data_IF_338778474449
#
_entry.id   IF_338778474449
#
_cell.length_a   1.000
_cell.length_b   1.000
_cell.length_c   1.000
_cell.angle_alpha   90.00
_cell.angle_beta   90.00
_cell.angle_gamma   90.00
#
_symmetry.space_group_name_H-M   'P 1'
#
loop_
_entity.id
_entity.type
_entity.pdbx_description
1 polymer ?
#
# COMPACT_ATOMS: atom_id res chain seq x y z
N UNK A 1 22.52 3.41 -18.35
CA UNK A 1 23.40 1.95 -18.18
C UNK A 1 23.48 1.80 -17.15
N UNK A 2 23.88 2.12 -15.86
CA UNK A 2 23.64 1.52 -14.50
C UNK A 2 22.54 1.05 -14.30
N UNK A 3 21.42 1.27 -13.94
CA UNK A 3 20.04 1.41 -14.10
C UNK A 3 19.48 0.51 -14.84
N UNK A 4 19.75 0.20 -16.00
CA UNK A 4 19.54 -1.36 -16.72
C UNK A 4 20.06 -2.60 -16.28
N UNK A 5 21.02 -2.19 -15.79
CA UNK A 5 22.14 -3.92 -14.74
C UNK A 5 21.41 -3.87 -13.93
N UNK A 6 21.40 -2.96 -12.95
CA UNK A 6 20.89 -3.10 -11.87
C UNK A 6 18.97 -3.83 -12.01
N UNK A 7 18.51 -3.51 -13.11
CA UNK A 7 17.37 -4.00 -13.42
C UNK A 7 17.29 -5.71 -13.87
N UNK A 8 18.51 -5.74 -14.83
CA UNK A 8 18.52 -6.91 -15.16
C UNK A 8 18.47 -8.21 -13.89
N UNK A 9 19.99 -7.76 -13.31
CA UNK A 9 20.27 -8.10 -12.37
C UNK A 9 18.95 -8.70 -11.28
N UNK A 10 17.84 -7.86 -10.70
CA UNK A 10 17.08 -8.14 -10.14
C UNK A 10 16.34 -9.14 -10.64
N UNK A 11 15.56 -8.53 -11.96
CA UNK A 11 14.90 -9.89 -12.76
C UNK A 11 15.39 -10.90 -12.76
N UNK A 12 16.80 -11.54 -12.74
CA UNK A 12 17.10 -12.68 -12.89
C UNK A 12 17.22 -13.31 -11.47
N UNK A 13 16.95 -12.43 -10.35
CA UNK A 13 17.20 -12.99 -8.76
C UNK A 13 16.24 -13.51 -8.74
N UNK A 14 14.56 -12.99 -9.25
CA UNK A 14 13.71 -13.14 -9.11
C UNK A 14 12.94 -14.57 -9.94
N UNK A 15 13.33 -14.10 -10.89
CA UNK A 15 13.32 -15.69 -12.11
C UNK A 15 13.74 -16.78 -11.23
N UNK A 16 14.89 -16.95 -10.75
CA UNK A 16 15.59 -17.98 -9.96
C UNK A 16 15.08 -18.20 -8.92
N UNK A 17 14.52 -17.43 -7.65
CA UNK A 17 13.68 -17.60 -7.11
C UNK A 17 12.50 -17.80 -7.13
N UNK A 18 11.54 -17.85 -8.35
CA UNK A 18 10.76 -18.73 -8.91
C UNK A 18 10.95 -19.64 -9.26
N UNK A 19 12.15 -19.96 -9.81
CA UNK A 19 12.48 -21.45 -10.45
C UNK A 19 12.85 -22.17 -9.46
N UNK A 20 13.34 -22.01 -8.10
CA UNK A 20 13.42 -22.91 -7.54
C UNK A 20 12.52 -23.49 -6.37
N UNK A 21 11.25 -22.68 -5.94
CA UNK A 21 9.82 -22.71 -5.66
C UNK A 21 9.30 -23.42 -6.03
N UNK A 22 9.31 -23.43 -7.71
CA UNK A 22 8.81 -24.34 -8.67
C UNK A 22 9.24 -25.29 -9.64
N UNK A 23 9.84 -26.07 -9.30
CA UNK A 23 11.10 -26.47 -10.39
C UNK A 23 10.66 -27.17 -11.66
N UNK A 24 9.39 -27.52 -10.96
CA UNK A 24 8.14 -27.96 -12.53
C UNK A 24 7.67 -27.13 -13.88
N UNK A 25 8.09 -25.91 -13.07
CA UNK A 25 7.35 -24.61 -13.94
C UNK A 25 8.14 -24.96 -15.93
N UNK A 26 7.09 -24.42 -16.68
CA UNK A 26 7.71 -24.59 -18.18
C UNK A 26 8.05 -23.20 -18.59
N UNK A 27 8.66 -23.05 -20.10
CA UNK A 27 8.84 -21.62 -20.34
C UNK A 27 7.71 -20.61 -20.03
N UNK A 28 6.42 -21.13 -20.54
CA UNK A 28 5.16 -20.43 -20.50
C UNK A 28 5.43 -19.85 -19.17
N UNK A 29 5.66 -20.70 -18.02
CA UNK A 29 5.13 -20.00 -16.47
C UNK A 29 6.22 -18.88 -16.27
N UNK A 30 7.08 -19.00 -17.05
CA UNK A 30 8.24 -17.74 -16.72
C UNK A 30 7.78 -16.58 -17.58
N UNK A 31 7.40 -17.12 -19.25
CA UNK A 31 6.81 -15.82 -19.71
C UNK A 31 4.97 -14.88 -18.89
N UNK A 32 4.79 -15.94 -18.30
CA UNK A 32 3.57 -15.55 -17.88
C UNK A 32 4.19 -14.73 -16.29
N UNK A 33 5.04 -14.92 -15.76
CA UNK A 33 5.32 -14.31 -14.61
C UNK A 33 6.25 -13.08 -15.22
N UNK A 34 6.92 -12.69 -16.00
CA UNK A 34 6.80 -11.30 -16.79
C UNK A 34 6.17 -10.73 -17.47
N UNK A 35 4.83 -11.21 -17.92
CA UNK A 35 3.65 -10.66 -18.28
C UNK A 35 2.94 -9.76 -17.35
N UNK A 36 2.61 -10.93 -15.95
CA UNK A 36 2.07 -10.28 -14.72
C UNK A 36 3.02 -9.21 -14.16
N UNK A 37 4.49 -9.01 -14.42
CA UNK A 37 5.15 -8.04 -13.66
C UNK A 37 5.08 -6.77 -14.23
N UNK A 38 4.94 -6.75 -15.84
CA UNK A 38 4.83 -5.62 -16.81
C UNK A 38 3.40 -5.66 -17.00
N UNK A 39 2.38 -5.65 -17.13
CA UNK A 39 1.17 -5.40 -17.27
C UNK A 39 0.10 -5.97 -16.18
N UNK A 40 0.35 -6.47 -15.11
CA UNK A 40 -0.09 -6.66 -13.89
C UNK A 40 -1.63 -7.55 -14.41
N UNK A 41 -2.62 -7.23 -14.45
CA UNK A 41 -4.12 -7.69 -14.72
C UNK A 41 -5.19 -7.01 -15.12
N UNK A 42 -4.78 -6.08 -15.98
CA UNK A 42 -5.97 -5.24 -16.94
C UNK A 42 -6.60 -5.72 -17.31
N UNK A 43 -6.65 -7.04 -18.38
CA UNK A 43 -7.44 -7.71 -19.54
C UNK A 43 -8.54 -8.61 -18.77
N UNK A 44 -8.19 -8.45 -17.25
CA UNK A 44 -8.87 -10.03 -16.90
C UNK A 44 -9.90 -9.18 -15.73
N UNK A 45 -10.53 -7.76 -15.94
CA UNK A 45 -11.73 -6.98 -14.85
C UNK A 45 -11.96 -5.98 -15.67
N UNK A 46 -13.76 -6.40 -15.96
CA UNK A 46 -14.67 -5.14 -16.15
C UNK A 46 -15.21 -4.02 -15.69
N UNK A 47 -15.39 -5.29 -13.95
CA UNK A 47 -16.12 -4.18 -13.15
C UNK A 47 -15.51 -4.23 -11.38
N UNK A 48 -15.79 -4.08 -10.61
CA UNK A 48 -15.36 -4.82 -9.21
C UNK A 48 -16.33 -5.37 -8.93
N UNK A 49 -17.15 -5.42 -9.12
CA UNK A 49 -18.06 -6.44 -8.60
C UNK A 49 -18.04 -7.79 -9.25
N UNK A 50 -17.69 -7.72 -10.84
CA UNK A 50 -16.96 -8.85 -11.49
C UNK A 50 -15.73 -10.06 -10.61
N UNK A 51 -14.87 -8.73 -10.42
CA UNK A 51 -13.69 -9.22 -9.69
C UNK A 51 -14.11 -9.84 -8.03
N UNK A 52 -14.76 -8.98 -7.13
CA UNK A 52 -15.23 -9.73 -6.33
C UNK A 52 -15.70 -10.96 -5.97
N UNK A 53 -16.90 -11.13 -7.26
CA UNK A 53 -17.61 -12.46 -7.40
C UNK A 53 -16.37 -13.26 -7.89
N UNK A 54 -15.58 -13.20 -8.72
CA UNK A 54 -14.96 -14.47 -9.17
C UNK A 54 -13.77 -14.56 -8.27
N UNK A 55 -13.65 -13.80 -7.29
CA UNK A 55 -12.58 -14.47 -5.90
C UNK A 55 -13.29 -15.24 -4.89
N UNK A 56 -14.74 -14.75 -5.09
CA UNK A 56 -15.58 -15.70 -3.52
C UNK A 56 -15.92 -17.10 -4.36
N UNK A 57 -15.83 -17.22 -6.02
CA UNK A 57 -16.24 -18.60 -6.60
C UNK A 57 -14.82 -19.20 -6.41
N UNK A 58 -13.75 -18.58 -6.95
CA UNK A 58 -12.79 -19.70 -6.72
C UNK A 58 -12.38 -19.98 -5.67
N UNK A 59 -12.05 -18.64 -4.78
CA UNK A 59 -11.88 -19.28 -2.81
C UNK A 59 -12.73 -20.74 -2.68
N UNK A 60 -14.12 -20.53 -2.81
CA UNK A 60 -15.01 -21.25 -2.84
C UNK A 60 -14.32 -23.07 -2.81
N UNK A 61 -13.74 -22.97 -4.18
CA UNK A 61 -13.58 -24.52 -4.95
C UNK A 61 -11.79 -24.45 -4.32
N UNK A 62 -10.70 -23.24 -4.32
CA UNK A 62 -9.56 -23.55 -4.04
C UNK A 62 -9.21 -24.15 -2.53
N UNK A 63 -10.28 -23.49 -1.42
CA UNK A 63 -9.86 -23.54 -0.26
C UNK A 63 -9.50 -24.94 0.69
N UNK A 64 -9.80 -25.97 -0.24
CA UNK A 64 -8.79 -27.43 0.48
C UNK A 64 -7.91 -27.63 -0.11
N UNK A 65 -7.50 -27.41 -1.14
CA UNK A 65 -6.14 -27.87 -1.81
C UNK A 65 -5.73 -26.62 -2.54
N UNK A 66 -5.36 -25.27 -1.98
CA UNK A 66 -4.74 -24.05 -2.44
C UNK A 66 -3.10 -24.53 -1.94
N UNK A 67 -2.39 -24.63 -2.88
CA UNK A 67 -0.55 -24.66 -2.35
C UNK A 67 -0.07 -23.38 -2.14
N UNK A 68 -0.74 -22.47 -2.84
CA UNK A 68 0.10 -20.78 -2.73
C UNK A 68 -0.20 -20.23 -1.57
N UNK A 69 0.41 -20.24 -0.16
CA UNK A 69 0.13 -19.16 1.30
C UNK A 69 0.94 -18.16 1.49
N UNK A 70 2.10 -17.71 0.46
CA UNK A 70 2.95 -16.53 0.88
C UNK A 70 2.61 -15.56 -0.69
N UNK A 71 2.74 -14.56 -0.12
CA UNK A 71 2.83 -13.58 -1.26
C UNK A 71 4.35 -13.47 -2.11
N UNK A 72 3.95 -13.56 -3.22
CA UNK A 72 5.27 -13.05 -4.42
C UNK A 72 5.85 -12.01 -5.22
N UNK A 73 6.33 -11.68 -5.01
CA UNK A 73 6.73 -10.48 -5.76
C UNK A 73 7.21 -10.91 -6.84
N UNK A 74 6.53 -10.05 -7.99
CA UNK A 74 6.77 -9.97 -9.40
C UNK A 74 8.24 -8.79 -9.80
N UNK A 75 8.75 -9.00 -10.63
CA UNK A 75 9.84 -8.21 -11.15
C UNK A 75 8.86 -6.83 -11.66
N UNK A 76 8.67 -5.81 -10.97
CA UNK A 76 8.19 -4.80 -10.97
C UNK A 76 7.52 -4.51 -10.02
N UNK A 77 6.14 -3.45 -10.45
CA UNK A 77 5.22 -2.97 -9.34
C UNK A 77 3.57 -3.94 -8.91
N UNK A 78 4.31 -5.33 -9.02
CA UNK A 78 2.93 -5.98 -8.89
C UNK A 78 3.44 -7.14 -8.39
N UNK A 79 2.87 -7.94 -7.14
CA UNK A 79 2.86 -8.88 -6.03
C UNK A 79 1.51 -9.85 -6.75
N UNK A 80 2.07 -11.37 -6.33
CA UNK A 80 0.61 -12.19 -6.23
C UNK A 80 0.64 -12.46 -4.84
N UNK A 81 -0.58 -12.11 -4.65
CA UNK A 81 -1.13 -12.50 -3.13
C UNK A 81 -2.41 -13.41 -2.94
N UNK A 82 -1.79 -14.59 -2.22
CA UNK A 82 -2.61 -15.96 -2.51
C UNK A 82 -4.22 -15.10 -1.44
N UNK A 83 -4.99 -16.16 -2.02
CA UNK A 83 -6.22 -15.87 -1.96
C UNK A 83 -6.47 -16.84 -0.55
N UNK A 84 -5.73 -17.44 -0.07
CA UNK A 84 -5.72 -18.36 1.39
C UNK A 84 -5.55 -16.81 2.80
N UNK A 85 -5.11 -15.42 2.15
CA UNK A 85 -5.31 -14.28 2.73
C UNK A 85 -6.54 -14.25 3.59
N UNK A 86 -7.83 -14.66 2.54
CA UNK A 86 -9.14 -14.35 3.33
C UNK A 86 -9.39 -15.48 4.09
N UNK A 87 -8.22 -16.43 4.63
CA UNK A 87 -8.15 -17.50 5.68
C UNK A 87 -7.95 -16.06 6.97
N UNK A 88 -7.11 -15.15 6.80
CA UNK A 88 -6.21 -14.24 7.70
C UNK A 88 -7.14 -12.88 7.83
N UNK A 89 -8.27 -12.69 7.47
CA UNK A 89 -8.89 -11.80 7.42
C UNK A 89 -9.54 -10.79 6.72
N UNK A 90 -8.76 -10.87 5.70
CA UNK A 90 -8.82 -10.09 4.36
C UNK A 90 -9.99 -10.28 3.74
N UNK A 91 -11.30 -9.67 3.82
CA UNK A 91 -12.71 -9.65 2.89
C UNK A 91 -12.36 -9.86 1.64
N UNK A 92 -13.46 -10.88 0.66
CA UNK A 92 -13.39 -11.21 -0.84
C UNK A 92 -13.52 -9.82 -1.39
N UNK A 93 -14.60 -8.73 -0.64
CA UNK A 93 -14.72 -7.53 -1.02
C UNK A 93 -13.43 -6.55 -1.14
N UNK A 94 -13.14 -6.30 -0.12
CA UNK A 94 -11.31 -5.77 0.38
C UNK A 94 -10.19 -6.07 -1.25
N UNK A 95 -10.32 -7.56 -0.98
CA UNK A 95 -9.38 -8.19 -1.94
C UNK A 95 -9.80 -7.60 -3.64
N UNK A 96 -11.08 -8.28 -3.90
CA UNK A 96 -11.41 -7.89 -5.10
C UNK A 96 -11.39 -6.39 -5.72
N UNK A 97 -11.08 -4.72 -4.35
CA UNK A 97 -11.11 -3.56 -4.86
C UNK A 97 -9.51 -3.52 -4.98
N UNK A 98 -9.10 -3.88 -4.20
CA UNK A 98 -7.32 -4.13 -4.52
C UNK A 98 -6.63 -4.65 -5.71
N UNK A 99 -7.05 -5.75 -6.47
CA UNK A 99 -6.95 -6.66 -7.52
C UNK A 99 -7.65 -5.23 -8.82
N UNK A 100 -8.28 -5.12 -8.55
CA UNK A 100 -9.78 -3.63 -9.38
C UNK A 100 -8.65 -2.59 -9.34
N UNK A 101 -8.07 -2.08 -8.10
CA UNK A 101 -7.44 -0.52 -7.94
C UNK A 101 -6.23 -0.84 -8.98
N UNK A 102 -5.75 -2.15 -8.92
CA UNK A 102 -4.38 -2.59 -9.35
C UNK A 102 -4.45 -3.45 -11.14
N UNK A 103 -5.48 -2.91 -11.65
CA UNK A 103 -5.81 -3.32 -12.85
C UNK A 103 -5.58 -1.66 -14.23
N UNK A 104 -6.46 -0.50 -13.12
CA UNK A 104 -6.11 0.48 -13.28
C UNK A 104 -5.14 1.44 -13.71
N UNK A 105 -4.26 0.52 -12.98
CA UNK A 105 -2.71 1.49 -13.24
C UNK A 105 -2.13 1.46 -14.76
N UNK A 106 -0.82 2.48 -14.51
CA UNK A 106 -0.47 2.26 -15.72
C UNK A 106 0.75 1.44 -16.22
N UNK A 107 0.52 0.36 -17.17
CA UNK A 107 0.89 -0.96 -17.47
C UNK A 107 2.23 -0.40 -18.27
N UNK A 108 3.41 -1.20 -18.18
CA UNK A 108 4.61 -1.13 -18.72
C UNK A 108 4.61 -1.24 -20.54
N UNK A 109 5.53 -1.25 -20.98
CA UNK A 109 5.70 -1.20 -22.77
C UNK A 109 5.99 -2.73 -22.72
N UNK A 110 5.68 -2.95 -24.44
CA UNK A 110 6.48 -4.22 -24.96
C UNK A 110 8.14 -4.28 -25.30
N UNK A 111 8.39 -2.90 -25.30
CA UNK A 111 10.00 -2.66 -25.32
C UNK A 111 10.29 -3.38 -23.90
N UNK A 112 9.57 -3.08 -23.07
CA UNK A 112 10.35 -3.73 -21.31
C UNK A 112 10.15 -5.26 -21.51
N UNK A 113 9.03 -5.94 -21.91
CA UNK A 113 8.51 -7.50 -22.24
C UNK A 113 9.97 -7.66 -22.81
N UNK A 114 10.50 -7.09 -24.19
CA UNK A 114 11.48 -7.59 -25.00
C UNK A 114 12.22 -7.61 -24.27
N UNK A 115 13.06 -6.64 -23.42
CA UNK A 115 14.25 -6.42 -22.78
C UNK A 115 14.35 -7.70 -21.40
N UNK A 116 13.09 -7.81 -20.95
CA UNK A 116 13.14 -8.81 -19.93
C UNK A 116 13.48 -10.68 -20.27
N UNK A 117 12.69 -10.71 -21.70
CA UNK A 117 12.56 -11.93 -22.51
C UNK A 117 14.14 -12.12 -23.09
N UNK A 118 15.10 -11.33 -23.27
CA UNK A 118 16.39 -11.47 -23.74
C UNK A 118 16.75 -11.53 -22.22
N UNK A 119 16.81 -10.94 -21.16
CA UNK A 119 17.07 -11.36 -19.76
C UNK A 119 16.86 -13.24 -19.78
N UNK A 120 15.79 -13.50 -19.78
CA UNK A 120 15.60 -15.34 -20.00
C UNK A 120 16.79 -15.64 -21.03
N UNK A 121 16.40 -15.20 -22.55
CA UNK A 121 16.94 -16.50 -23.25
C UNK A 121 18.96 -16.45 -22.77
N UNK A 122 19.22 -15.15 -22.11
CA UNK A 122 20.50 -15.08 -21.60
C UNK A 122 20.82 -16.17 -20.68
N UNK A 123 19.63 -16.58 -19.94
CA UNK A 123 20.08 -17.21 -18.53
C UNK A 123 19.75 -18.86 -18.86
N UNK A 124 19.16 -18.79 -20.20
CA UNK A 124 18.70 -20.55 -21.10
C UNK A 124 20.32 -20.58 -21.51
N UNK A 125 21.27 -19.68 -22.15
CA UNK A 125 22.09 -19.69 -23.13
C UNK A 125 23.38 -19.76 -22.06
N UNK A 126 23.54 -19.12 -20.50
CA UNK A 126 24.13 -19.51 -19.83
C UNK A 126 24.12 -20.96 -18.94
N UNK A 127 23.16 -22.02 -19.19
CA UNK A 127 22.81 -22.99 -18.62
C UNK A 127 22.00 -22.70 -17.35
N UNK A 128 21.88 -21.81 -16.45
CA UNK A 128 21.54 -21.45 -15.27
C UNK A 128 20.23 -21.81 -15.55
N UNK A 129 18.64 -21.58 -16.58
CA UNK A 129 17.70 -22.35 -16.32
C UNK A 129 17.83 -23.52 -17.50
N UNK A 130 17.09 -24.42 -16.92
CA UNK A 130 17.18 -25.68 -17.30
C UNK A 130 16.44 -25.94 -18.92
N UNK A 131 16.00 -24.57 -19.31
CA UNK A 131 15.55 -25.27 -20.84
C UNK A 131 16.55 -24.70 -22.05
N UNK A 132 15.78 -25.13 -23.43
CA UNK A 132 16.83 -25.29 -24.34
C UNK A 132 16.14 -24.13 -24.86
N UNK A 133 17.01 -23.36 -25.80
CA UNK A 133 16.66 -22.16 -27.37
C UNK A 133 15.14 -22.39 -27.84
N UNK A 134 15.21 -24.07 -28.14
CA UNK A 134 14.46 -24.14 -28.97
C UNK A 134 13.33 -24.02 -28.13
N UNK A 135 12.94 -24.61 -27.22
CA UNK A 135 11.74 -24.47 -26.18
C UNK A 135 11.38 -23.17 -26.36
N UNK A 136 12.58 -21.94 -26.07
CA UNK A 136 12.02 -20.81 -25.36
C UNK A 136 11.41 -19.95 -27.22
N UNK A 137 12.29 -20.57 -28.08
CA UNK A 137 11.83 -20.04 -29.67
C UNK A 137 10.45 -20.30 -29.82
N UNK A 138 10.42 -21.58 -29.72
CA UNK A 138 8.86 -21.96 -29.96
C UNK A 138 7.22 -21.47 -29.39
N UNK A 139 8.03 -21.07 -27.81
CA UNK A 139 6.38 -20.51 -27.37
C UNK A 139 6.81 -19.25 -27.33
N UNK A 140 8.35 -18.50 -27.57
CA UNK A 140 8.46 -17.24 -28.41
C UNK A 140 7.20 -16.72 -29.39
N UNK A 141 7.75 -17.39 -30.79
CA UNK A 141 7.35 -17.11 -31.60
C UNK A 141 5.51 -16.96 -31.35
N UNK A 142 5.13 -18.41 -30.96
CA UNK A 142 3.44 -19.03 -30.80
C UNK A 142 3.01 -17.93 -29.79
N UNK A 143 3.95 -17.30 -29.04
CA UNK A 143 2.84 -15.71 -28.48
C UNK A 143 3.13 -14.77 -28.84
N UNK A 144 4.40 -14.34 -30.05
CA UNK A 144 4.41 -13.46 -30.45
C UNK A 144 3.26 -13.32 -31.84
N UNK A 145 3.43 -14.23 -32.15
CA UNK A 145 1.74 -14.42 -32.97
C UNK A 145 0.09 -13.74 -32.55
N UNK A 146 -0.25 -14.31 -31.06
CA UNK A 146 -0.89 -13.60 -30.45
C UNK A 146 -0.63 -12.48 -29.95
N UNK A 147 -0.03 -11.73 -30.78
CA UNK A 147 0.08 -9.97 -29.79
C UNK A 147 0.46 -10.40 -28.66
N UNK A 148 1.22 -10.82 -28.14
CA UNK A 148 1.71 -10.98 -26.78
C UNK A 148 0.67 -10.75 -25.76
N UNK A 149 -0.66 -11.47 -25.65
CA UNK A 149 -1.41 -11.49 -25.14
C UNK A 149 -1.19 -12.39 -23.97
N UNK A 150 -2.59 -12.17 -23.00
CA UNK A 150 -2.46 -12.53 -21.84
C UNK A 150 -1.98 -14.13 -21.48
N UNK A 151 -1.02 -15.04 -20.25
CA UNK A 151 -1.12 -15.85 -20.51
C UNK A 151 -1.93 -16.94 -19.57
N UNK A 152 -2.26 -18.22 -19.74
CA UNK A 152 -2.18 -19.00 -18.51
C UNK A 152 -1.29 -20.07 -18.17
N UNK A 153 -1.53 -20.31 -16.83
CA UNK A 153 -0.12 -21.26 -16.23
C UNK A 153 -0.13 -22.57 -17.37
N UNK A 154 0.91 -22.97 -17.77
CA UNK A 154 0.75 -24.41 -18.02
C UNK A 154 0.48 -25.58 -17.65
N UNK A 155 -0.69 -26.11 -17.72
CA UNK A 155 -1.14 -27.74 -17.98
C UNK A 155 -0.36 -28.08 -16.17
N UNK A 156 1.33 -28.70 -16.45
CA UNK A 156 1.88 -29.32 -15.56
C UNK A 156 1.94 -28.25 -14.41
N UNK A 157 1.98 -27.24 -14.45
CA UNK A 157 2.71 -25.90 -13.21
C UNK A 157 0.99 -26.17 -12.85
N UNK A 158 -0.32 -25.83 -13.16
CA UNK A 158 -1.35 -26.08 -12.53
C UNK A 158 -1.89 -27.60 -12.01
N UNK A 159 -1.62 -28.54 -12.16
CA UNK A 159 -1.76 -29.69 -11.44
C UNK A 159 -1.09 -29.38 -10.19
N UNK A 160 -0.06 -29.28 -10.39
CA UNK A 160 0.88 -29.76 -9.27
C UNK A 160 1.19 -28.85 -8.20
N UNK A 161 1.17 -27.47 -8.46
CA UNK A 161 0.90 -26.17 -7.48
C UNK A 161 -0.27 -25.02 -7.51
N UNK A 162 -1.62 -25.55 -8.07
CA UNK A 162 -2.36 -25.58 -7.95
C UNK A 162 -2.44 -23.98 -7.82
N UNK A 163 -2.25 -23.25 -8.42
CA UNK A 163 -2.34 -21.44 -8.10
C UNK A 163 -3.46 -20.69 -8.01
N UNK A 164 -3.77 -20.83 -6.92
CA UNK A 164 -4.40 -19.88 -6.32
C UNK A 164 -4.26 -18.27 -5.88
N UNK A 165 -4.41 -16.95 -6.45
CA UNK A 165 -4.09 -15.43 -6.55
C UNK A 165 -4.51 -14.82 -7.30
N UNK A 166 -4.31 -13.61 -7.15
CA UNK A 166 -4.36 -12.25 -7.25
C UNK A 166 -3.32 -11.53 -7.38
N UNK A 167 -2.60 -10.81 -9.08
CA UNK A 167 -1.98 -9.63 -9.35
C UNK A 167 -2.39 -8.76 -8.84
N UNK A 168 -1.84 -8.06 -7.55
CA UNK A 168 -1.81 -6.64 -7.40
C UNK A 168 -1.01 -5.90 -7.06
N UNK A 169 -1.12 -4.25 -7.27
CA UNK A 169 -0.02 -3.55 -7.12
C UNK A 169 1.01 -3.50 -5.81
N UNK A 170 2.33 -3.49 -5.67
CA UNK A 170 2.75 -3.80 -4.62
C UNK A 170 3.16 -2.06 -4.21
N UNK A 171 2.14 -1.52 -4.04
CA UNK A 171 1.75 -0.65 -3.25
C UNK A 171 1.12 -1.24 -2.01
N UNK A 172 0.75 -2.08 -2.13
CA UNK A 172 -0.38 -2.45 -0.64
C UNK A 172 0.42 -3.55 0.08
N UNK A 173 1.52 -4.13 -0.39
CA UNK A 173 1.85 -4.92 0.87
C UNK A 173 2.10 -4.80 1.74
N UNK A 174 2.80 -4.02 2.24
CA UNK A 174 3.10 -3.05 3.26
C UNK A 174 2.05 -3.20 4.41
N UNK A 175 0.66 -2.85 3.33
CA UNK A 175 -0.61 -2.30 4.15
C UNK A 175 -1.50 -3.99 4.27
N UNK A 176 -1.14 -4.59 3.92
CA UNK A 176 -2.19 -6.34 4.00
C UNK A 176 -2.85 -6.90 5.06
N UNK A 177 -1.94 -6.39 6.40
CA UNK A 177 -2.20 -7.08 7.46
C UNK A 177 -3.13 -5.76 7.96
N UNK A 178 -2.95 -4.51 7.52
CA UNK A 178 -3.90 -3.36 8.12
C UNK A 178 -5.10 -3.72 7.51
N UNK A 179 -5.50 -4.03 6.48
CA UNK A 179 -6.89 -4.06 5.76
C UNK A 179 -7.45 -5.50 6.30
N UNK A 180 -6.74 -6.53 6.55
CA UNK A 180 -7.11 -7.91 7.29
C UNK A 180 -7.61 -7.46 8.80
N UNK A 181 -7.23 -6.29 9.31
CA UNK A 181 -7.67 -6.11 10.57
C UNK A 181 -9.12 -5.22 10.74
N UNK A 182 -8.96 -3.99 9.63
CA UNK A 182 -9.92 -3.29 9.44
C UNK A 182 -11.03 -3.66 9.25
N UNK A 183 -10.98 -5.17 8.18
CA UNK A 183 -11.81 -5.97 7.61
C UNK A 183 -12.56 -7.13 9.09
N UNK A 184 -11.99 -7.10 9.93
CA UNK A 184 -12.53 -7.78 11.09
C UNK A 184 -12.96 -6.77 11.86
N UNK A 185 -12.47 -5.53 11.69
CA UNK A 185 -13.28 -4.74 13.10
C UNK A 185 -14.68 -4.15 12.49
N UNK A 186 -14.56 -3.69 11.04
CA UNK A 186 -15.62 -3.20 10.59
C UNK A 186 -16.99 -4.35 10.47
N UNK A 187 -16.89 -5.50 11.15
CA UNK A 187 -17.83 -6.41 10.97
C UNK A 187 -18.84 -5.78 12.46
N UNK A 188 -17.51 -5.36 13.20
CA UNK A 188 -18.53 -4.92 14.37
C UNK A 188 -19.42 -4.17 14.59
N UNK A 189 -19.24 -2.58 13.39
CA UNK A 189 -19.69 -1.61 13.91
C UNK A 189 -19.00 -0.59 12.93
N UNK A 190 -18.93 0.59 13.48
CA UNK A 190 -18.38 1.76 13.15
C UNK A 190 -16.90 1.92 13.76
N UNK A 191 -15.89 1.90 13.16
CA UNK A 191 -14.58 1.89 13.50
C UNK A 191 -13.89 3.18 13.17
N UNK A 192 -13.05 3.77 14.22
CA UNK A 192 -12.22 4.84 14.49
C UNK A 192 -10.30 4.51 14.40
N UNK A 193 -10.14 5.08 13.44
CA UNK A 193 -8.95 4.83 13.32
C UNK A 193 -7.53 5.94 13.44
N UNK A 194 -6.62 5.94 13.93
CA UNK A 194 -5.68 6.96 14.14
C UNK A 194 -4.16 6.21 13.27
N UNK A 195 -3.98 6.90 12.24
CA UNK A 195 -2.50 6.93 11.53
C UNK A 195 -1.85 7.80 11.78
N UNK A 196 -0.56 7.59 12.44
CA UNK A 196 0.65 7.97 13.46
C UNK A 196 1.73 7.60 12.53
N UNK A 197 2.49 8.54 12.25
CA UNK A 197 3.98 8.32 11.85
C UNK A 197 4.67 10.33 11.02
N UNK A 198 6.08 10.12 11.11
CA UNK A 198 7.14 11.26 10.48
C UNK A 198 6.59 11.82 9.36
N UNK A 199 6.85 13.22 9.58
CA UNK A 199 6.54 14.19 7.76
C UNK A 199 7.24 13.06 7.23
N UNK A 200 6.18 13.21 5.88
CA UNK A 200 6.80 12.38 4.29
C UNK A 200 6.62 10.42 4.91
N UNK A 201 6.32 10.18 5.54
CA UNK A 201 6.34 8.55 5.81
C UNK A 201 5.08 7.82 5.26
N UNK A 202 3.88 8.72 4.87
CA UNK A 202 3.18 8.42 4.00
C UNK A 202 1.63 8.21 4.29
N UNK A 203 1.76 8.61 5.38
CA UNK A 203 -0.09 8.72 5.69
C UNK A 203 -0.90 9.07 5.50
N UNK A 204 -0.69 10.31 4.48
CA UNK A 204 -1.80 10.71 3.49
C UNK A 204 -2.14 9.59 2.40
N UNK A 205 -1.04 8.94 1.84
CA UNK A 205 -1.05 7.83 0.60
C UNK A 205 -1.58 7.02 1.40
N UNK A 206 -1.92 6.40 2.21
CA UNK A 206 -2.64 5.32 3.15
C UNK A 206 -3.98 5.94 3.32
N UNK A 207 -4.08 7.47 3.50
CA UNK A 207 -5.37 7.49 3.88
C UNK A 207 -6.29 7.36 2.35
N UNK A 208 -5.83 7.97 1.57
CA UNK A 208 -6.32 8.09 0.25
C UNK A 208 -6.83 6.45 -0.28
N UNK A 209 -5.63 5.27 -0.16
CA UNK A 209 -6.31 4.07 -0.63
C UNK A 209 -7.07 3.69 0.27
N UNK A 210 -7.60 4.11 1.80
CA UNK A 210 -8.35 3.41 2.51
C UNK A 210 -9.55 4.02 2.15
N UNK A 211 -9.81 5.28 1.62
CA UNK A 211 -11.02 5.80 0.70
C UNK A 211 -11.31 5.43 -0.62
N UNK A 212 -10.29 4.99 -1.18
CA UNK A 212 -10.70 3.93 -2.35
C UNK A 212 -11.20 2.66 -2.18
N UNK A 213 -10.87 2.28 -0.86
CA UNK A 213 -11.03 0.66 -0.33
C UNK A 213 -12.66 0.45 0.46
N UNK A 214 -12.73 1.35 1.28
CA UNK A 214 -13.74 1.60 2.37
C UNK A 214 -14.73 2.73 2.18
N UNK A 215 -15.67 2.86 2.52
CA UNK A 215 -16.75 3.49 3.25
C UNK A 215 -16.42 4.93 4.31
N UNK A 216 -14.97 5.76 3.75
CA UNK A 216 -14.49 6.18 4.78
C UNK A 216 -14.15 8.12 5.00
N UNK A 217 -14.33 8.38 5.98
CA UNK A 217 -14.31 9.78 6.42
C UNK A 217 -12.50 10.11 6.50
N UNK A 218 -11.53 10.65 6.18
CA UNK A 218 -10.41 11.20 6.67
C UNK A 218 -10.57 12.46 7.20
N UNK A 219 -10.11 13.13 8.71
CA UNK A 219 -9.48 14.17 9.07
C UNK A 219 -7.88 14.32 9.52
N UNK A 220 -7.97 15.50 9.25
CA UNK A 220 -6.18 15.59 8.65
C UNK A 220 -5.93 16.35 10.33
N UNK A 221 -4.93 15.75 11.08
CA UNK A 221 -4.02 16.89 12.11
C UNK A 221 -3.16 18.15 11.66
N UNK A 222 -2.94 18.07 10.39
CA UNK A 222 -2.71 19.45 10.01
C UNK A 222 -3.57 20.38 9.73
N UNK A 223 -4.45 20.03 9.80
CA UNK A 223 -6.13 21.53 9.55
C UNK A 223 -6.49 22.02 11.03
N UNK A 224 -5.29 21.49 11.80
CA UNK A 224 -5.42 21.39 13.25
C UNK A 224 -4.24 22.59 13.74
N UNK A 225 -3.29 23.13 12.51
CA UNK A 225 -2.38 23.56 13.31
C UNK A 225 -2.89 24.82 14.36
N UNK A 226 -1.65 25.38 15.73
CA UNK A 226 -2.21 26.52 16.61
C UNK A 226 -2.07 27.78 15.44
N UNK A 227 -3.21 28.54 15.96
CA UNK A 227 -3.55 29.94 15.63
C UNK A 227 -2.57 30.54 16.04
N UNK A 228 -1.81 31.90 15.57
CA UNK A 228 -0.81 32.43 15.83
C UNK A 228 -0.94 33.82 17.22
N UNK A 229 -2.00 33.39 17.95
CA UNK A 229 -1.77 33.77 19.20
C UNK A 229 -1.78 32.64 20.69
N UNK A 230 -2.02 31.38 20.14
CA UNK A 230 -1.56 30.33 20.65
C UNK A 230 0.04 29.85 20.55
N UNK A 231 0.47 30.48 19.68
CA UNK A 231 2.01 29.89 19.06
C UNK A 231 2.95 30.84 20.44
N UNK A 232 3.03 30.23 21.48
CA UNK A 232 4.28 30.83 22.14
C UNK A 232 5.39 29.60 22.57
N UNK A 233 5.96 30.64 23.49
CA UNK A 233 7.21 29.75 23.99
C UNK A 233 6.77 28.62 24.25
N UNK A 234 6.22 28.91 25.90
CA UNK A 234 5.39 27.96 26.65
C UNK A 234 4.64 26.58 25.71
N UNK A 235 3.63 27.03 24.48
CA UNK A 235 3.10 26.08 24.21
C UNK A 235 4.20 25.39 23.11
N UNK A 236 5.20 25.36 22.27
CA UNK A 236 6.18 24.84 21.30
C UNK A 236 7.37 24.42 22.72
N UNK A 237 7.63 24.74 24.16
CA UNK A 237 8.24 23.71 25.00
C UNK A 237 7.57 22.18 25.51
N UNK A 238 6.18 22.54 25.59
CA UNK A 238 5.07 21.27 25.48
C UNK A 238 5.63 20.06 24.32
N UNK A 239 5.96 18.72 24.41
CA UNK A 239 6.24 17.80 23.79
C UNK A 239 4.84 17.66 23.22
N UNK A 240 4.49 17.93 21.87
CA UNK A 240 2.73 17.61 20.94
C UNK A 240 2.46 19.17 21.17
N UNK A 241 2.66 19.80 21.53
CA UNK A 241 2.42 20.95 21.98
C UNK A 241 1.92 22.09 20.08
N UNK A 242 2.53 21.41 19.60
CA UNK A 242 2.60 22.28 17.96
C UNK A 242 1.46 22.31 17.29
N UNK A 243 0.44 21.35 17.98
CA UNK A 243 -1.10 21.31 17.41
C UNK A 243 -1.89 21.81 18.27
N UNK A 244 -3.07 21.98 17.60
CA UNK A 244 -4.34 22.73 18.55
C UNK A 244 -5.33 21.30 19.07
N UNK A 245 -4.88 20.32 19.31
CA UNK A 245 -5.33 19.10 19.81
C UNK A 245 -6.80 19.30 20.68
N UNK A 246 -6.77 20.67 21.39
CA UNK A 246 -7.94 20.95 22.05
C UNK A 246 -9.12 21.40 21.57
N UNK A 247 -8.57 22.05 20.33
CA UNK A 247 -9.75 22.08 18.95
C UNK A 247 -10.29 20.71 18.47
N UNK A 248 -9.63 19.75 18.04
CA UNK A 248 -9.39 19.05 17.53
C UNK A 248 -10.40 18.16 18.34
N UNK A 249 -10.23 17.72 19.66
CA UNK A 249 -10.98 17.19 20.58
C UNK A 249 -12.59 17.86 20.45
N UNK A 250 -12.30 18.89 20.55
CA UNK A 250 -13.97 19.18 20.33
C UNK A 250 -15.03 19.63 19.64
N UNK A 251 -14.12 19.83 18.51
CA UNK A 251 -14.77 19.52 17.22
C UNK A 251 -14.94 18.51 16.32
N UNK A 252 -13.84 17.48 16.48
CA UNK A 252 -13.88 16.50 15.69
C UNK A 252 -14.35 15.00 16.80
N UNK A 253 -13.34 14.86 17.80
CA UNK A 253 -13.37 13.63 18.58
C UNK A 253 -14.73 13.51 19.35
N UNK A 254 -15.03 14.23 20.06
CA UNK A 254 -16.36 14.43 20.84
C UNK A 254 -17.27 14.07 20.29
N UNK A 255 -17.52 15.19 19.07
CA UNK A 255 -19.22 14.95 18.13
C UNK A 255 -18.80 13.27 17.69
N UNK A 256 -17.74 12.80 16.67
CA UNK A 256 -17.76 11.60 16.47
C UNK A 256 -18.02 10.45 18.04
N UNK A 257 -17.60 10.22 18.81
CA UNK A 257 -17.88 9.56 20.07
C UNK A 257 -19.57 9.75 20.10
N UNK A 258 -20.24 10.56 19.86
CA UNK A 258 -21.71 10.83 20.21
C UNK A 258 -22.55 10.10 19.08
N UNK A 259 -21.70 9.92 17.72
CA UNK A 259 -22.36 10.28 16.29
C UNK A 259 -23.06 10.60 15.97
N UNK A 260 -22.87 12.16 16.27
CA UNK A 260 -22.78 13.31 15.53
C UNK A 260 -22.36 13.70 14.34
N UNK A 261 -23.18 14.98 13.52
CA UNK A 261 -22.85 15.43 12.77
C UNK A 261 -21.92 16.14 12.88
N UNK A 262 -20.45 16.00 11.98
CA UNK A 262 -19.38 16.84 13.23
C UNK A 262 -18.70 18.33 12.17
N UNK A 263 -19.07 19.50 13.25
CA UNK A 263 -18.68 20.97 12.10
C UNK A 263 -17.47 21.21 12.68
N UNK A 264 -16.43 21.32 12.25
CA UNK A 264 -15.31 21.77 12.45
C UNK A 264 -14.49 22.99 11.36
N UNK A 265 -13.31 23.57 11.13
CA UNK A 265 -12.52 24.52 10.77
C UNK A 265 -11.11 24.33 10.35
N UNK A 266 -11.32 24.13 9.23
CA UNK A 266 -9.28 24.00 9.16
C UNK A 266 -8.91 25.24 9.02
N UNK A 267 -7.22 25.10 9.41
CA UNK A 267 -6.42 26.52 9.95
C UNK A 267 -5.75 26.57 8.25
N UNK A 268 -6.09 27.63 7.62
CA UNK A 268 -5.39 28.04 6.61
C UNK A 268 -4.08 28.69 6.87
N UNK A 269 -2.87 27.49 6.74
CA UNK A 269 -1.53 28.19 6.73
C UNK A 269 -0.94 29.13 6.18
N UNK A 270 -1.44 29.70 4.83
CA UNK A 270 -1.42 30.91 3.72
C UNK A 270 -1.91 32.07 4.78
N UNK A 271 -2.82 32.06 4.91
CA UNK A 271 -3.68 33.20 5.54
C UNK A 271 -4.01 33.53 6.90
N UNK A 272 -3.35 32.44 7.75
CA UNK A 272 -3.17 31.94 8.97
C UNK A 272 -4.22 32.28 9.84
N UNK A 273 -5.09 31.83 9.60
CA UNK A 273 -6.63 32.08 10.06
C UNK A 273 -7.34 30.44 9.72
N UNK A 274 -9.02 30.75 10.52
CA UNK A 274 -9.36 29.38 10.21
C UNK A 274 -10.53 29.88 9.02
N UNK A 275 -10.75 28.53 8.20
CA UNK A 275 -11.56 28.49 7.36
C UNK A 275 -13.02 29.00 7.50
N UNK A 276 -14.06 28.76 6.55
CA UNK A 276 -15.45 28.31 6.86
C UNK A 276 -15.34 26.89 7.46
N UNK A 277 -16.78 26.99 8.26
CA UNK A 277 -17.29 25.41 8.47
C UNK A 277 -17.13 24.54 7.54
N UNK A 278 -16.58 23.54 7.52
CA UNK A 278 -16.72 22.11 7.25
C UNK A 278 -17.46 21.32 7.92
N UNK A 279 -18.94 21.25 7.40
CA UNK A 279 -19.88 19.80 7.72
C UNK A 279 -19.30 18.25 7.59
N UNK A 280 -19.70 17.54 8.33
CA UNK A 280 -19.26 15.96 8.05
C UNK A 280 -19.84 15.11 8.65
N UNK A 281 -20.35 14.14 7.76
CA UNK A 281 -20.96 12.61 8.21
C UNK A 281 -20.36 11.89 7.96
N UNK A 282 -20.08 11.10 9.04
CA UNK A 282 -18.72 10.71 9.28
C UNK A 282 -19.02 9.20 8.48
N UNK A 283 -18.35 8.39 7.87
CA UNK A 283 -18.47 6.84 7.28
C UNK A 283 -18.17 5.79 7.72
N UNK A 284 -18.16 4.72 7.80
CA UNK A 284 -18.16 3.37 8.66
C UNK A 284 -16.74 3.38 9.34
N UNK A 285 -15.87 3.61 8.11
CA UNK A 285 -14.57 3.79 8.80
C UNK A 285 -14.33 5.91 8.91
N UNK A 286 -13.28 5.81 10.35
CA UNK A 286 -13.25 7.14 10.32
C UNK A 286 -11.82 6.97 10.81
N UNK A 287 -11.12 7.76 9.89
CA UNK A 287 -9.38 7.97 9.98
C UNK A 287 -9.23 9.59 10.25
N UNK A 288 -8.28 9.20 11.63
CA UNK A 288 -7.52 10.60 11.89
C UNK A 288 -5.96 10.43 11.47
N UNK A 289 -5.53 10.79 10.55
CA UNK A 289 -4.29 10.89 10.15
C UNK A 289 -3.51 12.07 10.25
N UNK A 290 -2.22 11.96 10.17
CA UNK A 290 -1.27 12.92 11.23
C UNK A 290 -0.63 13.00 12.02
N UNK A 291 0.67 13.20 11.93
CA UNK A 291 2.04 13.54 13.42
C UNK A 291 0.85 14.34 14.21
N UNK A 292 1.07 13.74 15.84
CA UNK A 292 0.07 14.01 16.41
C UNK A 292 -1.04 13.31 17.30
N UNK A 293 -1.87 12.54 16.01
CA UNK A 293 -3.11 12.12 15.69
C UNK A 293 -2.98 11.02 16.94
N UNK A 294 -1.68 10.49 17.38
CA UNK A 294 -1.61 9.56 19.32
C UNK A 294 -1.53 10.48 20.05
N UNK A 295 -1.38 11.45 20.27
CA UNK A 295 -1.71 12.07 21.29
C UNK A 295 -2.16 11.55 22.71
N UNK A 296 -1.33 11.68 23.76
CA UNK A 296 -2.34 10.73 25.25
C UNK A 296 -3.99 11.17 25.25
N UNK A 297 -3.97 12.55 24.99
CA UNK A 297 -5.48 13.11 25.10
C UNK A 297 -6.34 12.71 24.34
N UNK A 298 -5.74 11.84 23.03
CA UNK A 298 -6.88 11.62 21.86
C UNK A 298 -7.43 10.31 21.35
N UNK A 299 -6.10 9.64 22.17
CA UNK A 299 -5.82 7.92 21.58
C UNK A 299 -6.95 7.49 22.12
N UNK A 300 -7.79 7.67 23.16
CA UNK A 300 -8.76 6.63 23.67
C UNK A 300 -10.16 6.85 23.26
N UNK A 301 -10.20 7.70 22.44
CA UNK A 301 -11.56 7.91 20.98
C UNK A 301 -11.10 6.45 19.88
N UNK A 302 -10.40 5.92 19.42
CA UNK A 302 -9.55 5.52 19.05
C UNK A 302 -9.91 3.47 18.90
N UNK A 303 -10.60 2.93 17.64
CA UNK A 303 -10.72 1.64 18.36
C UNK A 303 -9.26 1.12 17.88
N UNK A 304 -8.54 1.46 16.30
CA UNK A 304 -7.41 0.73 16.27
C UNK A 304 -6.14 1.97 15.86
N UNK A 305 -4.71 2.18 15.53
CA UNK A 305 -3.93 2.83 15.72
C UNK A 305 -2.39 2.03 14.91
N UNK A 306 -2.52 2.86 14.21
CA UNK A 306 -1.14 2.87 13.01
C UNK A 306 -0.09 3.46 13.34
N UNK A 307 0.92 2.77 13.40
CA UNK A 307 2.74 4.25 12.66
C UNK A 307 3.05 3.74 11.96
N UNK A 308 3.33 4.52 11.13
CA UNK A 308 3.89 4.80 9.58
C UNK A 308 5.31 4.86 10.13
N UNK A 309 6.41 3.84 10.00
CA UNK A 309 7.87 3.93 10.38
C UNK A 309 8.71 4.17 9.11
N UNK A 310 9.30 5.17 8.83
CA UNK A 310 10.21 5.32 7.35
C UNK A 310 11.62 6.01 7.68
N UNK A 311 12.80 5.51 6.69
CA UNK A 311 14.08 5.52 7.58
C UNK A 311 14.55 7.46 7.30
N UNK A 312 15.38 7.90 7.70
CA UNK A 312 16.00 9.30 8.12
C UNK A 312 16.04 9.71 6.45
N UNK A 313 16.53 8.60 5.89
CA UNK A 313 17.37 8.98 4.45
C UNK A 313 16.12 8.97 3.53
N UNK A 314 15.01 8.14 3.45
CA UNK A 314 13.98 8.18 2.53
C UNK A 314 12.91 9.24 2.85
N UNK A 315 13.09 9.93 4.21
CA UNK A 315 12.30 10.89 4.38
C UNK A 315 12.63 11.97 4.24
N UNK A 316 14.11 11.92 4.07
CA UNK A 316 15.01 13.42 3.24
C UNK A 316 14.40 13.32 1.92
N UNK A 317 14.93 12.36 1.26
CA UNK A 317 14.88 12.29 0.35
C UNK A 317 13.33 12.68 -0.46
N UNK A 318 12.32 12.46 0.17
CA UNK A 318 10.95 12.69 0.18
C UNK A 318 10.86 14.02 0.27
N UNK A 319 10.70 14.39 1.11
CA UNK A 319 10.89 15.97 1.78
C UNK A 319 11.60 16.86 0.55
N UNK A 320 12.88 16.63 -0.01
CA UNK A 320 13.65 17.54 -0.96
C UNK A 320 12.87 17.22 -1.90
N UNK A 321 12.10 16.22 -2.61
CA UNK A 321 11.80 15.76 -3.68
C UNK A 321 10.57 16.75 -4.45
N UNK A 322 9.89 17.05 -2.82
CA UNK A 322 8.45 17.64 -2.85
C UNK A 322 8.34 19.35 -2.33
N UNK A 323 9.33 19.81 -2.10
CA UNK A 323 9.37 21.03 -1.55
C UNK A 323 10.55 21.76 -1.82
N UNK A 324 10.41 23.06 -1.70
CA UNK A 324 11.71 24.13 -2.03
C UNK A 324 12.76 23.50 -0.83
N UNK A 325 14.34 24.14 -1.48
CA UNK A 325 15.16 24.03 -0.02
C UNK A 325 14.62 25.08 1.19
N UNK A 326 14.20 26.28 1.12
CA UNK A 326 13.57 26.58 2.20
C UNK A 326 12.99 25.91 2.50
N UNK A 327 12.03 26.11 2.59
CA UNK A 327 10.87 24.42 2.72
C UNK A 327 11.50 23.06 3.61
N UNK A 328 12.44 22.30 2.75
CA UNK A 328 13.33 21.50 3.25
C UNK A 328 14.08 21.48 4.30
N UNK A 329 14.02 22.34 4.76
CA UNK A 329 15.08 23.35 5.81
C UNK A 329 14.48 23.38 6.62
N UNK A 330 13.21 23.80 6.88
CA UNK A 330 11.90 24.35 7.96
C UNK A 330 11.59 22.34 8.42
N UNK A 331 11.92 21.78 7.51
CA UNK A 331 11.19 20.20 7.99
C UNK A 331 12.41 19.45 8.80
N UNK A 332 13.92 20.27 8.44
CA UNK A 332 14.88 19.49 9.32
C UNK A 332 15.26 20.19 10.43
N UNK A 333 14.93 20.87 10.51
CA UNK A 333 15.51 22.18 11.45
C UNK A 333 14.62 22.27 12.69
N UNK A 334 13.01 22.01 12.31
CA UNK A 334 11.76 22.11 13.10
C UNK A 334 10.94 21.45 13.43
N UNK A 335 10.68 20.91 12.45
CA UNK A 335 9.16 20.16 12.15
C UNK A 335 9.74 18.73 12.79
N UNK A 336 10.63 17.89 12.07
CA UNK A 336 11.15 16.66 12.43
C UNK A 336 11.43 16.74 13.31
N UNK A 337 12.83 17.58 14.14
CA UNK A 337 12.99 17.28 15.80
C UNK A 337 11.63 17.28 17.03
N UNK A 338 10.51 18.20 16.87
CA UNK A 338 9.55 18.38 17.20
C UNK A 338 8.50 16.61 16.84
N UNK A 339 8.31 16.34 16.24
CA UNK A 339 8.01 14.79 15.87
C UNK A 339 8.97 14.01 16.62
N UNK A 340 10.05 13.64 16.21
CA UNK A 340 10.84 13.05 17.02
C UNK A 340 10.51 13.13 18.70
N UNK A 341 10.85 14.25 19.34
CA UNK A 341 10.85 14.25 20.34
C UNK A 341 9.31 13.87 20.84
N UNK A 342 8.09 14.08 20.26
CA UNK A 342 7.20 13.61 20.94
C UNK A 342 7.22 11.90 20.38
N UNK A 343 7.34 11.29 19.67
CA UNK A 343 7.63 9.98 19.63
C UNK A 343 8.36 9.31 20.38
N UNK A 344 9.49 9.82 20.35
CA UNK A 344 10.40 9.46 21.85
C UNK A 344 9.90 9.83 23.00
N UNK A 345 9.37 10.49 23.18
CA UNK A 345 9.13 11.03 25.07
C UNK A 345 7.47 10.43 25.35
N UNK A 346 6.66 10.34 24.43
CA UNK A 346 5.47 9.37 24.79
C UNK A 346 5.18 8.35 24.46
N UNK A 347 6.20 7.56 23.68
CA UNK A 347 6.67 6.41 23.32
C UNK A 347 5.48 5.51 22.59
N UNK A 348 4.79 6.54 21.47
CA UNK A 348 3.94 6.66 20.77
C UNK A 348 4.15 5.29 19.27
N UNK A 349 5.28 5.26 19.44
CA UNK A 349 5.06 3.91 18.09
C UNK A 349 4.90 2.25 18.91
N UNK A 350 5.36 2.57 20.63
CA UNK A 350 5.08 1.19 21.11
C UNK A 350 3.62 1.30 21.56
N UNK A 351 2.96 2.47 21.42
CA UNK A 351 1.60 2.25 22.08
C UNK A 351 0.82 2.07 20.74
N UNK A 352 1.11 2.20 19.35
CA UNK A 352 -0.16 1.69 18.31
C UNK A 352 0.12 -0.01 17.97
N UNK A 353 -0.91 -0.07 17.39
CA UNK A 353 -1.27 -1.69 18.20
C UNK A 353 -0.92 -2.29 16.68
N UNK A 354 -0.12 -1.46 15.40
CA UNK A 354 0.27 -2.52 14.03
C UNK A 354 1.16 -0.85 13.72
N UNK A 355 3.13 -1.31 13.50
CA UNK A 355 3.91 -0.60 12.91
C UNK A 355 4.15 -1.16 11.37
N UNK A 356 3.94 -0.11 10.68
CA UNK A 356 4.29 -0.55 9.29
C UNK A 356 5.76 0.04 8.89
N UNK A 357 6.62 -0.63 8.36
CA UNK A 357 7.81 -0.35 8.32
C UNK A 357 7.86 0.02 6.36
N UNK A 358 8.03 1.83 6.08
CA UNK A 358 8.32 1.50 5.14
C UNK A 358 9.70 1.87 3.75
N UNK A 359 9.70 1.06 2.83
CA UNK A 359 10.92 0.57 2.47
C UNK A 359 11.26 1.29 1.02
#
# INVERSE_FOLDING_TARGET
MMDVMKRNDLTRELLLTHFYKYPDLQIRDIFKFLYQSIYGCEHMISSCDNAVKGIKEEYSFSRKNCKFSEVEKLDGKYIRVPLSYIDNGLSAETFGKLFYLSAKKDNGTSGLLLEKLDVVRNMISEEVLPFSENEFDCEFHSWKEKGFSALHHSDVFREKYKPSYRVVSDDFLSFLPLFAELDKLLKSGCVKIAIEGGSASGKTTLSRILENIYDCTVFHMDDFFLRPEQRSSKRYAQTGGNVDKERFLQEVLVPLSKGEIINYRRFDCSEMKLTEPVCVCPGKLTVIEGAYSMHPELREFYDFSVFIDISPELQRERIEKRNTPQQSEQFFQKWIPFENRYFSEMHIKEKCDINIIIK
#
